data_IF_645610775489
#
_entry.id   IF_645610775489
#
_cell.length_a   1.000
_cell.length_b   1.000
_cell.length_c   1.000
_cell.angle_alpha   90.00
_cell.angle_beta   90.00
_cell.angle_gamma   90.00
#
_symmetry.space_group_name_H-M   'P 1'
#
loop_
_entity.id
_entity.type
_entity.pdbx_description
1 polymer ?
#
# COMPACT_ATOMS: atom_id res chain seq x y z
N UNK A 1 -14.04 25.89 -4.17
CA UNK A 1 -15.49 25.33 -5.04
C UNK A 1 -14.32 24.22 -6.31
N UNK A 2 -14.15 22.43 -5.42
CA UNK A 2 -13.48 21.99 -6.13
C UNK A 2 -13.86 20.82 -7.23
N UNK A 3 -13.94 21.58 -8.36
CA UNK A 3 -15.21 20.65 -9.27
C UNK A 3 -14.66 18.95 -9.04
N UNK A 4 -15.40 18.23 -9.12
CA UNK A 4 -14.85 16.62 -9.05
C UNK A 4 -14.77 16.58 -10.79
N UNK A 5 -13.47 16.09 -10.89
CA UNK A 5 -13.10 15.61 -12.29
C UNK A 5 -13.78 14.19 -11.81
N UNK A 6 -14.98 14.04 -12.85
CA UNK A 6 -15.29 12.57 -13.09
C UNK A 6 -14.21 12.16 -13.85
N UNK A 7 -13.39 11.34 -12.99
CA UNK A 7 -12.55 10.36 -13.65
C UNK A 7 -13.60 9.28 -13.67
N UNK A 8 -13.35 8.44 -14.94
CA UNK A 8 -14.19 7.03 -15.36
C UNK A 8 -13.23 6.17 -14.78
N UNK A 9 -14.35 5.13 -13.74
CA UNK A 9 -13.15 4.77 -13.20
C UNK A 9 -13.58 3.01 -13.96
N UNK A 10 -12.23 2.72 -14.20
CA UNK A 10 -12.18 1.03 -14.62
C UNK A 10 -12.62 0.20 -13.37
N UNK A 11 -13.80 -0.22 -13.43
CA UNK A 11 -13.74 -1.29 -12.48
C UNK A 11 -12.48 -2.69 -12.78
N UNK A 12 -11.36 -3.04 -12.28
CA UNK A 12 -11.13 -3.90 -12.02
C UNK A 12 -11.90 -5.33 -12.37
N UNK A 13 -11.44 -6.20 -13.24
CA UNK A 13 -12.05 -7.87 -13.39
C UNK A 13 -12.36 -8.17 -11.92
N UNK A 14 -13.77 -8.69 -11.78
CA UNK A 14 -14.17 -9.18 -10.42
C UNK A 14 -13.03 -10.41 -9.95
N UNK A 15 -12.47 -11.16 -10.84
CA UNK A 15 -11.39 -11.55 -10.30
C UNK A 15 -10.17 -11.20 -9.81
N UNK A 16 -9.69 -9.77 -9.94
CA UNK A 16 -8.54 -9.29 -9.47
C UNK A 16 -9.02 -9.06 -7.90
N UNK A 17 -10.64 -8.45 -7.51
CA UNK A 17 -11.28 -7.72 -6.15
C UNK A 17 -10.91 -8.73 -5.63
N UNK A 18 -11.36 -10.45 -5.74
CA UNK A 18 -11.75 -11.54 -5.20
C UNK A 18 -10.43 -11.96 -4.61
N UNK A 19 -9.04 -12.00 -5.54
CA UNK A 19 -7.43 -12.06 -4.99
C UNK A 19 -7.48 -11.48 -3.94
N UNK A 20 -7.68 -10.19 -3.89
CA UNK A 20 -7.46 -8.66 -2.99
C UNK A 20 -7.79 -9.07 -1.64
N UNK A 21 -9.24 -9.55 -1.75
CA UNK A 21 -9.78 -9.65 -0.40
C UNK A 21 -8.95 -11.13 -0.22
N UNK A 22 -9.02 -12.25 -0.81
CA UNK A 22 -8.51 -13.65 -0.44
C UNK A 22 -7.35 -13.56 0.76
N UNK A 23 -6.09 -12.83 -0.60
CA UNK A 23 -5.13 -12.63 -0.15
C UNK A 23 -5.27 -11.30 1.35
N UNK A 24 -5.96 -10.83 1.41
CA UNK A 24 -5.92 -9.70 2.45
C UNK A 24 -6.18 -10.76 3.53
N UNK A 25 -7.73 -11.08 3.50
CA UNK A 25 -7.98 -12.14 4.34
C UNK A 25 -7.27 -13.16 5.07
N UNK A 26 -6.67 -13.92 4.07
CA UNK A 26 -6.26 -15.12 4.81
C UNK A 26 -4.49 -14.39 5.36
N UNK A 27 -3.84 -13.37 4.49
CA UNK A 27 -2.80 -12.41 5.30
C UNK A 27 -3.19 -12.07 6.74
N UNK A 28 -4.22 -11.38 7.04
CA UNK A 28 -4.85 -10.96 8.41
C UNK A 28 -5.13 -11.81 9.24
N UNK A 29 -5.29 -13.26 8.83
CA UNK A 29 -5.95 -14.56 10.14
C UNK A 29 -4.60 -15.10 10.20
N UNK A 30 -3.17 -14.55 9.33
CA UNK A 30 -2.02 -15.81 9.33
C UNK A 30 -1.33 -14.90 10.09
N UNK A 31 -1.66 -13.06 10.05
CA UNK A 31 -0.55 -12.21 10.67
C UNK A 31 -1.47 -11.65 11.84
N UNK A 32 -2.96 -12.39 12.36
CA UNK A 32 -3.59 -11.57 13.35
C UNK A 32 -2.33 -11.62 14.79
N UNK A 33 -2.09 -12.97 15.25
CA UNK A 33 -0.98 -12.96 15.94
C UNK A 33 0.07 -12.04 16.53
N UNK A 34 0.72 -12.22 15.09
CA UNK A 34 2.04 -11.45 15.65
C UNK A 34 2.03 -10.13 15.32
N UNK A 35 1.36 -9.75 14.33
CA UNK A 35 0.16 -8.32 14.33
C UNK A 35 0.08 -7.67 15.88
N UNK A 36 -1.01 -8.55 16.84
CA UNK A 36 -1.27 -7.92 18.03
C UNK A 36 0.29 -8.39 18.74
N UNK A 37 0.66 -9.14 18.88
CA UNK A 37 2.32 -9.42 19.66
C UNK A 37 2.84 -7.67 19.11
N UNK A 38 2.89 -7.71 18.33
CA UNK A 38 4.24 -6.66 17.68
C UNK A 38 3.29 -5.39 18.23
N UNK A 39 2.01 -5.22 17.92
CA UNK A 39 1.06 -3.85 18.70
C UNK A 39 1.72 -3.53 19.57
N UNK A 40 1.55 -4.60 20.77
CA UNK A 40 1.43 -4.68 22.18
C UNK A 40 2.74 -3.98 22.47
N UNK A 41 4.13 -4.87 21.76
CA UNK A 41 5.36 -4.48 22.32
C UNK A 41 5.54 -3.53 21.64
N UNK A 42 5.14 -2.03 20.76
CA UNK A 42 5.24 -1.26 20.09
C UNK A 42 4.57 -0.65 21.35
N UNK A 43 3.33 -0.79 21.70
CA UNK A 43 2.53 0.14 23.00
C UNK A 43 3.51 0.30 24.26
N UNK A 44 4.08 -0.88 24.61
CA UNK A 44 5.02 -1.12 25.86
C UNK A 44 6.30 0.21 25.72
N UNK A 45 7.03 -0.36 24.52
CA UNK A 45 8.03 0.70 24.20
C UNK A 45 7.99 2.20 23.78
N UNK A 46 7.14 2.97 23.57
CA UNK A 46 6.76 3.95 23.45
C UNK A 46 5.56 4.90 23.74
N UNK A 47 4.70 3.93 24.47
CA UNK A 47 3.37 4.69 25.45
C UNK A 47 2.95 5.42 24.59
N UNK A 48 2.07 4.85 23.86
CA UNK A 48 1.23 6.08 22.63
C UNK A 48 0.75 5.35 21.37
N UNK A 49 -0.04 6.05 21.27
CA UNK A 49 -1.13 4.91 20.03
C UNK A 49 -0.04 4.25 18.90
N UNK A 50 -0.45 3.09 18.95
CA UNK A 50 0.70 1.73 17.88
C UNK A 50 -0.25 2.38 16.76
N UNK A 51 -1.40 2.86 16.32
CA UNK A 51 -1.69 3.04 15.18
C UNK A 51 -2.11 4.55 14.37
N UNK A 52 -1.32 4.79 13.41
CA UNK A 52 -2.17 6.19 12.76
C UNK A 52 -2.86 6.03 11.53
N UNK A 53 -3.36 6.63 11.42
CA UNK A 53 -4.43 7.04 10.22
C UNK A 53 -3.62 8.61 9.21
N UNK A 54 -3.50 7.83 7.74
CA UNK A 54 -3.04 9.00 7.35
C UNK A 54 -4.28 9.17 5.74
N UNK A 55 -4.23 10.48 5.22
CA UNK A 55 -4.81 10.63 4.36
C UNK A 55 -4.41 10.09 3.00
N UNK A 56 -5.42 9.58 2.52
CA UNK A 56 -4.83 8.75 1.02
C UNK A 56 -6.50 9.13 -0.06
N UNK A 57 -5.86 9.21 -1.34
CA UNK A 57 -6.83 9.08 -2.12
C UNK A 57 -6.98 7.68 -2.70
N UNK A 58 -8.05 6.89 -3.08
CA UNK A 58 -8.72 5.81 -3.50
C UNK A 58 -9.55 6.33 -4.77
N UNK A 59 -9.93 5.02 -5.27
CA UNK A 59 -10.37 4.56 -6.51
C UNK A 59 -11.41 5.59 -7.03
N UNK A 60 -11.49 6.77 -8.15
CA UNK A 60 -11.84 7.98 -8.65
C UNK A 60 -11.79 9.22 -7.75
N UNK A 61 -10.64 9.25 -6.83
CA UNK A 61 -10.32 10.06 -6.11
C UNK A 61 -10.71 10.30 -5.02
N UNK A 62 -11.70 8.86 -4.43
CA UNK A 62 -12.70 8.68 -3.24
C UNK A 62 -11.43 9.03 -1.68
N UNK A 63 -11.73 10.00 -0.86
CA UNK A 63 -10.65 10.03 0.41
C UNK A 63 -11.03 9.28 1.16
N UNK A 64 -9.78 8.75 1.99
CA UNK A 64 -10.33 7.41 2.67
C UNK A 64 -8.70 7.72 3.97
N UNK A 65 -8.68 6.76 4.74
CA UNK A 65 -7.48 6.74 5.37
C UNK A 65 -6.53 5.67 5.51
N UNK A 66 -5.58 5.48 5.33
CA UNK A 66 -4.21 4.18 5.60
C UNK A 66 -4.46 3.93 6.61
N UNK A 67 -4.04 2.76 7.09
CA UNK A 67 -3.75 2.16 8.27
C UNK A 67 -2.11 2.27 8.86
N UNK A 68 -1.44 2.49 9.18
CA UNK A 68 -0.22 2.37 9.53
C UNK A 68 0.20 2.03 11.15
N UNK A 69 1.19 1.53 11.38
CA UNK A 69 1.88 1.57 12.73
C UNK A 69 2.84 2.92 12.75
N UNK A 70 2.55 3.50 13.92
CA UNK A 70 3.45 4.30 14.68
C UNK A 70 4.72 3.79 14.54
N UNK A 71 5.79 4.65 13.80
CA UNK A 71 6.80 4.37 13.33
C UNK A 71 7.57 5.33 14.88
N UNK A 72 7.55 5.26 15.93
CA UNK A 72 8.43 6.01 17.00
C UNK A 72 10.01 6.30 16.88
N UNK A 73 10.81 6.87 17.82
CA UNK A 73 11.89 7.09 18.05
C UNK A 73 12.56 5.85 18.97
N UNK A 74 13.49 5.69 18.65
CA UNK A 74 14.42 4.16 19.54
C UNK A 74 14.45 2.77 18.72
N UNK A 75 15.02 2.05 19.06
CA UNK A 75 15.28 0.65 18.61
C UNK A 75 13.75 -0.02 18.21
N UNK A 76 13.07 0.24 18.68
CA UNK A 76 11.61 -0.14 18.38
C UNK A 76 11.00 0.38 17.18
N UNK A 77 11.20 1.90 16.87
CA UNK A 77 10.94 2.54 15.87
C UNK A 77 11.82 2.18 14.66
N UNK A 78 13.04 1.96 15.10
CA UNK A 78 14.44 1.39 13.90
C UNK A 78 14.03 0.12 13.41
N UNK A 79 13.53 -1.00 14.57
CA UNK A 79 13.51 -2.09 14.02
C UNK A 79 12.27 -2.13 12.83
N UNK A 80 11.04 -1.53 13.12
CA UNK A 80 9.44 -1.87 12.28
C UNK A 80 10.03 -0.76 10.69
N UNK A 81 10.91 0.16 10.76
CA UNK A 81 10.49 1.23 9.99
C UNK A 81 12.26 -0.23 8.99
N UNK A 82 13.39 -0.96 9.94
CA UNK A 82 13.89 -2.21 8.49
C UNK A 82 13.10 -3.12 8.36
N UNK A 83 12.54 -3.66 9.01
CA UNK A 83 11.12 -5.04 9.15
C UNK A 83 10.72 -4.55 7.60
N UNK A 84 10.55 -3.15 7.38
CA UNK A 84 9.22 -3.13 6.42
C UNK A 84 7.91 -3.54 6.71
N UNK A 85 7.55 -3.27 8.24
CA UNK A 85 6.30 -3.80 9.09
C UNK A 85 5.57 -2.90 9.05
N UNK A 86 5.71 -1.60 8.96
CA UNK A 86 4.56 -0.09 9.44
C UNK A 86 3.47 -0.18 8.32
N UNK A 87 3.72 -0.79 6.74
CA UNK A 87 2.54 -1.32 6.25
C UNK A 87 1.39 -1.78 6.30
N UNK A 88 2.27 -2.97 7.19
CA UNK A 88 1.02 -4.50 7.39
C UNK A 88 -0.52 -4.22 7.83
N UNK A 89 -0.61 -2.78 8.91
CA UNK A 89 -2.33 -2.74 9.53
C UNK A 89 -3.52 -2.23 7.87
N UNK A 90 -2.01 -1.66 7.01
CA UNK A 90 -3.04 -1.67 5.60
C UNK A 90 -3.80 -3.03 4.82
N UNK A 91 -3.50 -3.85 5.09
CA UNK A 91 -4.02 -5.18 4.61
C UNK A 91 -5.62 -4.79 5.40
N UNK A 92 -6.20 -4.20 6.51
CA UNK A 92 -7.51 -3.66 6.89
C UNK A 92 -8.26 -3.11 5.12
N UNK A 93 -7.46 -1.81 4.72
CA UNK A 93 -7.76 -1.01 4.25
C UNK A 93 -8.16 -1.93 2.73
N UNK A 94 -7.47 -3.04 2.33
CA UNK A 94 -7.68 -3.80 1.40
C UNK A 94 -9.06 -5.12 1.48
N UNK A 95 -9.13 -5.23 2.79
CA UNK A 95 -10.51 -6.04 3.08
C UNK A 95 -11.53 -4.80 2.79
N UNK A 96 -11.31 -4.02 3.05
CA UNK A 96 -12.73 -2.60 3.18
C UNK A 96 -12.83 -2.31 1.73
N UNK A 97 -12.33 -2.33 0.98
CA UNK A 97 -12.20 -2.11 -0.47
C UNK A 97 -11.69 -0.64 -0.61
N UNK A 98 -11.13 -0.25 0.01
CA UNK A 98 -10.20 1.63 -0.16
C UNK A 98 -8.86 0.81 -0.88
N UNK A 99 -8.44 0.01 -0.90
CA UNK A 99 -7.17 -0.71 -1.33
C UNK A 99 -7.48 -2.14 -1.94
N UNK A 100 -6.16 -2.22 -2.82
CA UNK A 100 -5.55 -3.29 -3.84
C UNK A 100 -4.39 -3.82 -2.54
N UNK A 101 -4.09 -5.01 -2.79
CA UNK A 101 -2.72 -5.50 -2.60
C UNK A 101 -1.89 -4.99 -3.75
N UNK A 102 -2.12 -5.18 -4.77
CA UNK A 102 -1.24 -4.46 -5.89
C UNK A 102 -1.90 -3.32 -6.77
N UNK A 103 -1.27 -2.21 -6.85
CA UNK A 103 -1.84 -0.96 -7.09
C UNK A 103 -0.30 0.52 -7.04
N UNK A 104 -0.90 1.49 -7.94
CA UNK A 104 -0.11 2.40 -7.62
C UNK A 104 0.38 2.92 -6.40
N UNK A 105 0.83 3.43 -5.54
CA UNK A 105 0.91 4.16 -4.14
C UNK A 105 0.33 5.04 -4.26
N UNK A 106 -0.69 4.99 -2.82
CA UNK A 106 -1.15 5.87 -2.49
C UNK A 106 -1.06 7.46 -2.23
N UNK A 107 -1.47 8.16 -3.10
CA UNK A 107 -1.30 9.63 -3.17
C UNK A 107 -2.16 10.60 -2.67
N UNK A 108 -1.94 11.91 -1.96
CA UNK A 108 -2.85 12.35 -1.90
C UNK A 108 -4.04 13.16 -2.75
N UNK A 109 -5.06 13.03 -2.46
CA UNK A 109 -6.37 13.48 -3.95
C UNK A 109 -5.92 14.83 -4.40
N UNK A 110 -5.00 15.70 -3.90
CA UNK A 110 -4.88 17.12 -4.19
C UNK A 110 -3.93 17.25 -5.57
N UNK A 111 -2.86 16.37 -5.21
CA UNK A 111 -1.71 16.66 -6.23
C UNK A 111 -1.59 15.17 -6.72
N UNK A 112 -2.34 14.31 -6.93
CA UNK A 112 -1.95 13.27 -7.46
C UNK A 112 -2.66 13.33 -9.04
N UNK A 113 -2.50 12.71 -9.59
CA UNK A 113 -2.56 12.85 -11.06
C UNK A 113 -3.33 12.16 -11.24
N UNK A 114 -4.64 12.13 -12.20
CA UNK A 114 -5.82 11.69 -12.42
C UNK A 114 -6.05 10.21 -12.89
N UNK A 115 -4.68 9.45 -13.30
CA UNK A 115 -4.54 8.42 -14.09
C UNK A 115 -4.51 7.17 -13.19
N UNK A 116 -3.69 7.46 -12.25
CA UNK A 116 -3.35 6.75 -10.98
C UNK A 116 -4.76 6.21 -9.91
N UNK A 117 -5.87 7.51 -10.35
CA UNK A 117 -7.02 7.37 -9.94
C UNK A 117 -7.86 6.35 -10.10
N UNK A 118 -7.73 6.19 -11.66
CA UNK A 118 -8.54 5.25 -12.38
C UNK A 118 -8.61 3.75 -11.94
N UNK A 119 -7.52 3.33 -10.64
CA UNK A 119 -7.63 1.92 -9.75
C UNK A 119 -7.21 2.39 -8.89
N UNK A 120 -7.55 1.15 -7.88
CA UNK A 120 -7.63 1.18 -6.26
C UNK A 120 -6.16 1.70 -5.87
N UNK A 121 -5.62 1.98 -5.18
CA UNK A 121 -4.06 2.14 -4.89
C UNK A 121 -3.62 1.14 -4.01
N UNK A 122 -2.22 0.47 -4.50
CA UNK A 122 -1.61 -0.56 -3.77
C UNK A 122 -1.03 -0.77 -2.64
N UNK A 123 -0.67 -1.65 -1.40
CA UNK A 123 0.17 -1.64 -0.68
C UNK A 123 1.38 -1.77 -0.92
N UNK A 124 1.44 -3.00 -2.50
CA UNK A 124 2.83 -2.99 -3.34
C UNK A 124 2.45 -2.15 -4.75
N UNK A 125 3.41 -1.96 -5.60
CA UNK A 125 2.92 -1.69 -6.85
C UNK A 125 4.55 -2.10 -7.78
N UNK A 126 3.93 -1.93 -9.15
CA UNK A 126 5.44 -2.23 -9.90
C UNK A 126 6.14 -1.35 -9.63
N UNK A 127 6.21 0.09 -9.66
CA UNK A 127 7.40 0.68 -9.32
C UNK A 127 8.62 0.63 -8.02
N UNK A 128 7.49 -0.27 -6.69
CA UNK A 128 8.19 -0.55 -5.68
C UNK A 128 8.76 -1.87 -5.87
N UNK A 129 8.67 -2.70 -6.66
CA UNK A 129 9.16 -3.92 -6.95
C UNK A 129 10.55 -3.94 -7.81
N UNK A 130 9.74 -2.59 -9.00
CA UNK A 130 11.14 -2.05 -9.89
C UNK A 130 12.24 -1.40 -9.62
N UNK A 131 11.77 -0.68 -8.51
CA UNK A 131 12.37 0.27 -8.21
C UNK A 131 14.46 0.40 -7.56
N UNK A 132 15.07 0.59 -8.38
CA UNK A 132 16.33 0.67 -7.51
C UNK A 132 16.60 1.82 -7.02
N UNK A 133 17.43 1.50 -5.93
CA UNK A 133 17.99 2.48 -4.68
C UNK A 133 17.54 4.38 -4.91
N UNK A 134 17.95 4.55 -6.79
CA UNK A 134 18.22 6.17 -7.41
C UNK A 134 17.37 6.14 -8.44
N UNK A 135 16.06 5.89 -8.42
CA UNK A 135 15.01 5.79 -9.64
C UNK A 135 14.86 7.49 -9.05
N UNK A 136 14.69 7.58 -10.26
CA UNK A 136 14.19 9.18 -10.96
C UNK A 136 12.63 9.21 -10.24
N UNK A 137 12.01 10.44 -9.97
CA UNK A 137 10.43 10.44 -9.54
C UNK A 137 9.83 10.65 -10.64
N UNK A 138 10.49 11.12 -12.11
CA UNK A 138 9.71 10.59 -13.17
C UNK A 138 9.71 9.08 -13.61
N UNK A 139 10.74 8.37 -13.57
CA UNK A 139 10.49 6.90 -13.82
C UNK A 139 9.77 6.01 -12.92
N UNK A 140 9.81 6.68 -11.29
CA UNK A 140 8.25 5.76 -10.66
C UNK A 140 7.18 5.99 -11.40
N UNK A 141 6.88 7.60 -11.48
CA UNK A 141 5.49 7.96 -12.66
C UNK A 141 4.95 6.89 -13.41
N UNK A 142 6.10 6.94 -14.19
CA UNK A 142 6.12 5.76 -15.69
C UNK A 142 5.27 4.69 -15.62
N UNK A 143 6.49 4.44 -14.65
CA UNK A 143 6.05 2.61 -13.80
C UNK A 143 4.57 2.46 -13.20
N UNK A 144 4.24 3.22 -11.96
CA UNK A 144 2.59 3.69 -12.18
C UNK A 144 1.63 3.79 -13.37
N UNK A 145 2.15 4.74 -14.35
CA UNK A 145 1.36 4.87 -15.21
C UNK A 145 1.03 3.31 -16.22
N UNK A 146 2.61 2.39 -16.43
CA UNK A 146 2.59 1.56 -17.08
C UNK A 146 1.43 0.47 -16.63
N UNK A 147 1.90 0.44 -15.48
CA UNK A 147 0.59 -0.53 -14.37
C UNK A 147 -0.95 -0.37 -14.63
N UNK A 148 -1.29 1.39 -14.32
CA UNK A 148 -2.74 1.58 -14.78
C UNK A 148 -2.60 0.90 -15.92
N UNK A 149 -2.29 1.51 -17.17
CA UNK A 149 -2.90 0.87 -18.77
C UNK A 149 -2.40 -0.58 -19.04
N UNK A 150 -1.87 -1.46 -18.42
CA UNK A 150 -1.49 -2.35 -18.51
C UNK A 150 -1.67 -3.79 -17.52
N UNK A 151 -2.03 -3.21 -16.03
CA UNK A 151 -2.43 -4.57 -15.57
C UNK A 151 -2.96 -5.86 -15.66
N UNK A 152 -3.16 -7.06 -15.31
CA UNK A 152 -3.84 -7.71 -15.30
C UNK A 152 -3.14 -8.87 -14.37
N UNK A 153 -3.62 -9.90 -14.19
CA UNK A 153 -3.54 -11.09 -12.45
C UNK A 153 -2.36 -11.43 -12.80
N UNK A 154 -1.53 -11.95 -13.64
CA UNK A 154 -0.23 -12.46 -13.81
C UNK A 154 0.75 -10.93 -13.21
N UNK A 155 0.66 -9.79 -13.42
CA UNK A 155 1.57 -9.04 -13.40
C UNK A 155 1.09 -8.75 -12.27
N UNK A 156 -0.26 -8.68 -11.43
CA UNK A 156 -0.16 -8.64 -10.02
C UNK A 156 0.81 -10.10 -9.23
N UNK A 157 0.64 -11.24 -9.83
CA UNK A 157 1.01 -12.21 -8.77
C UNK A 157 2.38 -12.15 -9.15
N UNK A 158 3.22 -11.34 -10.16
CA UNK A 158 4.66 -10.75 -10.16
C UNK A 158 5.17 -10.44 -9.26
N UNK A 159 4.41 -9.25 -9.83
CA UNK A 159 4.39 -8.49 -8.04
C UNK A 159 4.59 -8.74 -6.67
N UNK A 160 3.65 -9.42 -6.60
CA UNK A 160 3.33 -9.96 -5.26
C UNK A 160 4.60 -10.65 -4.70
N UNK A 161 4.89 -11.82 -5.69
CA UNK A 161 6.05 -12.50 -4.97
C UNK A 161 7.54 -11.81 -5.15
N UNK A 162 7.49 -10.95 -6.02
CA UNK A 162 9.22 -9.59 -6.06
C UNK A 162 8.84 -8.91 -4.92
N UNK A 163 7.58 -8.54 -4.11
CA UNK A 163 7.43 -7.84 -2.84
C UNK A 163 8.09 -8.24 -1.59
N UNK A 164 8.50 -9.19 -1.17
CA UNK A 164 9.25 -9.68 -0.11
C UNK A 164 10.73 -9.17 -0.14
N UNK A 165 11.22 -9.74 -0.85
CA UNK A 165 13.02 -9.17 -1.79
C UNK A 165 12.78 -7.59 -2.17
N UNK A 166 11.95 -7.00 -2.28
CA UNK A 166 11.77 -5.98 -2.87
C UNK A 166 11.78 -4.42 -1.26
N UNK A 167 11.14 -4.68 -0.63
CA UNK A 167 11.09 -4.81 0.73
C UNK A 167 12.05 -4.34 1.75
N UNK A 168 12.69 -5.98 1.77
CA UNK A 168 13.87 -5.86 1.76
C UNK A 168 15.02 -5.34 1.60
N UNK A 169 15.30 -5.09 0.21
CA UNK A 169 16.11 -4.22 -0.43
C UNK A 169 16.18 -2.65 -0.16
N UNK A 170 15.10 -2.34 -0.39
CA UNK A 170 14.80 -0.63 -0.01
C UNK A 170 14.83 -0.38 1.49
N UNK A 171 15.03 -1.13 2.52
CA UNK A 171 15.06 -0.58 3.71
C UNK A 171 17.01 -0.74 4.05
N UNK A 172 17.69 -1.44 3.23
CA UNK A 172 18.86 -1.87 3.62
C UNK A 172 19.89 -0.75 2.73
N UNK A 173 19.42 -0.20 1.57
CA UNK A 173 19.85 0.73 0.70
C UNK A 173 20.27 2.32 1.57
#
# INVERSE_FOLDING_TARGET
>A
MHLPIAVPVWRAPSAKRTLDLAGALLLLALLAVPLTLLAGLLYAAQGARVLVREPAAGLGGRPYRTWRFRVGKGRAGAALERCALDGLPQLINVARGEMSLVGPRPGNSASDRPDRLLVRPGMTGLWQVSARSDLPWEEMDLLDRHYVENHWLGMDLEILAQTPRAAWRHRRA
#
